data_IF_827431512285
#
_entry.id   IF_827431512285
#
_cell.length_a   1.000
_cell.length_b   1.000
_cell.length_c   1.000
_cell.angle_alpha   90.00
_cell.angle_beta   90.00
_cell.angle_gamma   90.00
#
_symmetry.space_group_name_H-M   'P 1'
#
loop_
_entity.id
_entity.type
_entity.pdbx_description
1 polymer ?
#
# COMPACT_ATOMS: atom_id res chain seq x y z
N UNK A 1 -0.40 26.56 -3.60
CA UNK A 1 0.65 25.32 -3.58
C UNK A 1 1.78 25.01 -5.22
N UNK A 2 0.88 25.22 -6.27
CA UNK A 2 1.42 25.04 -7.57
C UNK A 2 2.78 25.98 -8.18
N UNK A 3 2.27 27.38 -7.84
CA UNK A 3 2.98 28.65 -8.14
C UNK A 3 4.37 28.79 -6.95
N UNK A 4 4.07 28.00 -5.93
CA UNK A 4 5.37 28.07 -5.04
C UNK A 4 6.37 26.69 -5.75
N UNK A 5 5.94 25.77 -6.16
CA UNK A 5 6.47 24.83 -6.69
C UNK A 5 7.06 25.00 -7.51
N UNK A 6 6.51 26.20 -8.85
CA UNK A 6 7.64 26.62 -9.85
C UNK A 6 8.34 27.42 -9.40
N UNK A 7 8.30 28.48 -8.72
CA UNK A 7 8.85 29.31 -8.62
C UNK A 7 9.97 28.54 -7.70
N UNK A 8 9.87 27.33 -6.91
CA UNK A 8 11.08 26.80 -6.22
C UNK A 8 11.66 26.03 -6.76
N UNK A 9 11.12 25.40 -8.41
CA UNK A 9 11.59 24.65 -9.45
C UNK A 9 13.07 25.43 -10.01
N UNK A 10 12.56 27.00 -10.79
CA UNK A 10 12.95 27.84 -10.74
C UNK A 10 14.02 28.39 -9.94
N UNK A 11 14.17 28.56 -8.90
CA UNK A 11 15.22 28.58 -8.13
C UNK A 11 16.68 27.65 -8.62
N UNK A 12 15.93 26.81 -7.93
CA UNK A 12 17.03 25.33 -8.30
C UNK A 12 17.87 25.06 -9.62
N UNK A 13 17.07 25.52 -11.09
CA UNK A 13 17.66 25.64 -12.40
C UNK A 13 18.53 27.01 -11.96
N UNK A 14 18.17 28.05 -11.75
CA UNK A 14 19.18 28.79 -11.58
C UNK A 14 20.71 28.76 -10.85
N UNK A 15 20.62 28.22 -9.54
CA UNK A 15 21.17 27.64 -8.78
C UNK A 15 22.73 26.97 -9.50
N UNK A 16 21.60 25.78 -10.32
CA UNK A 16 22.18 24.75 -11.32
C UNK A 16 23.35 25.24 -12.20
N UNK A 17 22.49 26.27 -12.73
CA UNK A 17 23.55 27.32 -13.78
C UNK A 17 25.23 27.80 -13.17
N UNK A 18 25.13 28.21 -12.14
CA UNK A 18 26.26 28.61 -11.57
C UNK A 18 26.65 28.12 -10.61
N UNK A 19 26.74 26.50 -10.48
CA UNK A 19 27.14 25.25 -9.44
C UNK A 19 28.62 24.96 -10.52
N UNK A 20 29.54 24.52 -9.55
CA UNK A 20 30.85 23.97 -10.22
C UNK A 20 30.44 22.46 -10.61
N UNK A 21 29.50 22.01 -10.73
CA UNK A 21 28.76 20.64 -10.85
C UNK A 21 27.61 20.72 -12.13
N UNK A 22 27.88 20.60 -13.42
CA UNK A 22 27.05 20.34 -14.34
C UNK A 22 25.76 19.93 -13.61
N UNK A 23 24.21 20.17 -13.19
CA UNK A 23 23.14 19.33 -12.65
C UNK A 23 21.89 19.24 -13.99
N UNK A 24 21.67 18.03 -13.80
CA UNK A 24 19.71 17.96 -15.00
C UNK A 24 19.27 17.59 -13.54
N UNK A 25 18.21 18.56 -14.00
CA UNK A 25 16.81 18.38 -12.32
C UNK A 25 15.60 17.67 -13.41
N UNK A 26 15.21 16.76 -12.91
CA UNK A 26 14.24 15.58 -13.00
C UNK A 26 13.07 15.93 -12.31
N UNK A 27 11.81 15.90 -12.52
CA UNK A 27 11.01 16.66 -11.65
C UNK A 27 9.71 15.10 -11.51
N UNK A 28 9.42 14.65 -10.84
CA UNK A 28 8.30 13.33 -11.00
C UNK A 28 7.47 13.26 -10.31
N UNK A 29 6.30 12.58 -10.59
CA UNK A 29 5.02 12.42 -9.43
C UNK A 29 5.38 10.72 -9.62
N UNK A 30 5.14 10.31 -8.24
CA UNK A 30 5.21 8.72 -8.69
C UNK A 30 3.69 8.38 -8.51
N UNK A 31 2.54 9.67 -7.98
CA UNK A 31 0.96 8.82 -8.35
C UNK A 31 0.59 10.17 -8.56
N UNK A 32 -0.68 10.04 -9.16
CA UNK A 32 -1.95 11.22 -8.68
C UNK A 32 -2.75 10.83 -7.51
N UNK A 33 -3.94 11.54 -7.38
CA UNK A 33 -4.73 11.39 -6.46
C UNK A 33 -6.06 11.18 -6.98
N UNK A 34 -6.93 10.29 -6.45
CA UNK A 34 -8.67 10.29 -6.82
C UNK A 34 -8.79 10.65 -5.65
N UNK A 35 -10.79 10.89 -6.16
CA UNK A 35 -11.25 11.87 -5.12
C UNK A 35 -12.56 10.84 -4.63
N UNK A 36 -13.12 11.15 -4.10
CA UNK A 36 -14.59 10.48 -3.60
C UNK A 36 -15.02 10.21 -2.11
N UNK A 37 -16.20 9.72 -2.00
CA UNK A 37 -16.83 9.31 -0.94
C UNK A 37 -15.88 8.57 -0.06
N UNK A 38 -15.94 8.00 0.87
CA UNK A 38 -14.56 7.33 1.82
C UNK A 38 -15.75 5.79 1.91
N UNK A 39 -15.08 4.64 2.41
CA UNK A 39 -16.00 3.62 2.06
C UNK A 39 -16.66 3.74 3.57
N UNK A 40 -16.44 4.82 4.63
CA UNK A 40 -17.07 4.63 6.02
C UNK A 40 -17.99 5.76 5.38
N UNK A 41 -18.01 6.67 4.84
CA UNK A 41 -18.82 7.69 4.37
C UNK A 41 -20.14 6.91 3.55
N UNK A 42 -19.63 6.15 2.75
CA UNK A 42 -20.52 5.29 1.91
C UNK A 42 -21.08 4.30 2.04
N UNK A 43 -20.94 3.58 3.41
CA UNK A 43 -21.04 2.34 4.04
C UNK A 43 -21.71 1.99 5.13
N UNK A 44 -21.12 3.27 6.29
CA UNK A 44 -21.60 3.72 7.72
C UNK A 44 -20.88 2.44 8.30
N UNK A 45 -19.92 1.89 7.68
CA UNK A 45 -18.75 1.24 8.27
C UNK A 45 -17.39 1.16 7.68
N UNK A 46 -16.46 1.25 8.96
CA UNK A 46 -14.80 0.92 8.30
C UNK A 46 -14.32 -0.26 7.45
N UNK A 47 -13.32 -0.46 6.72
CA UNK A 47 -13.04 -2.17 6.17
C UNK A 47 -12.88 -2.56 7.70
N UNK A 48 -12.25 -2.01 8.84
CA UNK A 48 -11.67 -3.20 10.07
C UNK A 48 -12.96 -3.41 10.66
N UNK A 49 -14.11 -3.07 10.77
CA UNK A 49 -15.31 -3.18 11.12
C UNK A 49 -16.20 -4.63 10.08
N UNK A 50 -15.75 -4.76 9.00
CA UNK A 50 -16.37 -5.67 8.21
C UNK A 50 -14.86 -7.05 8.56
N UNK A 51 -14.32 -6.78 8.55
CA UNK A 51 -12.90 -7.51 8.61
C UNK A 51 -13.63 -8.47 9.86
N UNK A 52 -13.96 -7.55 11.17
CA UNK A 52 -13.75 -7.95 12.38
C UNK A 52 -15.34 -8.92 12.68
N UNK A 53 -16.28 -8.24 12.24
CA UNK A 53 -17.86 -8.64 12.09
C UNK A 53 -17.59 -10.06 10.97
N UNK A 54 -16.76 -10.13 10.32
CA UNK A 54 -16.56 -11.44 9.61
C UNK A 54 -16.10 -12.66 10.34
N UNK A 55 -14.83 -12.30 10.87
CA UNK A 55 -14.00 -13.20 12.03
C UNK A 55 -14.96 -13.38 12.70
N UNK A 56 -15.90 -12.39 13.38
CA UNK A 56 -16.74 -12.89 14.63
C UNK A 56 -17.58 -13.36 14.48
N UNK A 57 -18.18 -13.27 12.73
CA UNK A 57 -19.61 -14.87 12.73
C UNK A 57 -18.74 -15.91 12.62
N UNK A 58 -17.57 -16.29 12.09
CA UNK A 58 -17.13 -17.69 11.77
C UNK A 58 -17.01 -18.48 13.00
N UNK A 59 -16.88 -17.54 13.97
CA UNK A 59 -16.75 -18.36 15.30
C UNK A 59 -17.92 -18.11 16.50
N UNK A 60 -17.68 -18.88 17.33
CA UNK A 60 -18.76 -18.42 18.54
C UNK A 60 -18.36 -17.39 19.36
N UNK A 61 -18.25 -16.26 18.75
CA UNK A 61 -17.60 -15.06 19.46
C UNK A 61 -16.22 -14.44 20.01
N UNK A 62 -15.26 -15.96 19.95
CA UNK A 62 -13.67 -15.86 20.11
C UNK A 62 -13.16 -15.85 19.11
N UNK A 63 -13.19 -14.79 18.56
CA UNK A 63 -12.55 -14.81 17.15
C UNK A 63 -10.95 -13.88 18.00
N UNK A 64 -10.14 -13.86 17.08
CA UNK A 64 -8.61 -13.54 17.01
C UNK A 64 -9.05 -11.33 17.26
N UNK A 65 -8.09 -11.17 17.96
CA UNK A 65 -8.50 -9.81 18.46
C UNK A 65 -7.93 -9.24 16.75
N UNK A 66 -8.62 -7.89 16.40
CA UNK A 66 -8.62 -7.12 15.17
C UNK A 66 -8.27 -5.96 15.66
N UNK A 67 -6.91 -5.56 15.33
CA UNK A 67 -5.84 -4.50 15.41
C UNK A 67 -5.77 -3.89 14.11
N UNK A 68 -6.49 -2.82 14.10
CA UNK A 68 -6.55 -1.54 12.74
C UNK A 68 -5.43 -0.10 12.96
N UNK A 69 -5.52 0.26 12.04
CA UNK A 69 -5.05 1.42 11.64
C UNK A 69 -5.51 2.22 10.45
N UNK A 70 -6.43 3.38 10.53
CA UNK A 70 -7.32 4.22 9.56
C UNK A 70 -6.38 5.40 9.36
N UNK A 71 -5.32 5.56 9.77
CA UNK A 71 -3.94 6.43 9.53
C UNK A 71 -3.21 6.59 7.80
N UNK A 72 -3.12 7.90 7.65
CA UNK A 72 -2.50 8.50 6.53
C UNK A 72 -0.84 7.74 6.28
N UNK A 73 -1.14 6.32 5.03
CA UNK A 73 0.40 6.12 5.06
C UNK A 73 1.69 6.71 4.37
N UNK A 74 1.27 8.10 4.02
CA UNK A 74 1.79 8.43 3.33
C UNK A 74 3.76 8.16 4.55
N UNK A 75 3.68 7.79 5.59
CA UNK A 75 5.21 7.74 6.17
C UNK A 75 4.91 6.28 6.40
N UNK A 76 5.35 4.94 5.93
CA UNK A 76 5.52 3.40 6.60
C UNK A 76 6.13 3.13 7.76
N UNK A 77 6.46 4.78 8.51
CA UNK A 77 6.92 4.59 10.05
C UNK A 77 6.38 5.30 10.62
N UNK A 78 4.43 5.87 10.55
CA UNK A 78 3.99 6.38 10.93
C UNK A 78 3.18 4.59 11.14
N UNK A 79 2.78 3.70 10.47
CA UNK A 79 2.41 2.16 10.78
C UNK A 79 3.15 1.95 11.76
N UNK A 80 4.57 1.97 12.03
CA UNK A 80 5.26 1.37 13.11
C UNK A 80 4.61 2.03 14.51
N UNK A 81 4.41 3.47 14.25
CA UNK A 81 4.58 4.26 15.55
C UNK A 81 2.83 4.23 16.00
N UNK A 82 1.80 3.49 15.20
CA UNK A 82 0.69 3.06 15.74
C UNK A 82 1.12 1.81 16.36
N UNK A 83 1.45 0.60 15.63
CA UNK A 83 2.10 -0.37 16.18
C UNK A 83 2.48 -0.40 17.73
N UNK A 84 3.48 0.65 17.97
CA UNK A 84 4.02 1.37 19.28
C UNK A 84 2.98 1.75 20.36
N UNK A 85 2.57 2.73 19.57
CA UNK A 85 1.14 3.23 20.49
C UNK A 85 0.09 2.16 21.28
N UNK A 86 0.11 0.87 20.51
CA UNK A 86 -0.92 0.50 20.72
C UNK A 86 -0.37 -0.43 21.93
N UNK A 87 1.69 -1.19 21.42
CA UNK A 87 2.13 -1.43 22.57
C UNK A 87 2.14 -0.73 23.97
N UNK A 88 2.31 0.65 23.69
CA UNK A 88 2.21 1.36 25.06
C UNK A 88 1.05 2.01 26.12
N UNK A 89 -0.30 1.69 25.39
CA UNK A 89 -1.18 1.92 25.71
C UNK A 89 -1.72 0.71 26.77
N UNK A 90 -1.56 -0.81 26.31
CA UNK A 90 -1.96 -2.14 27.23
C UNK A 90 -0.63 -2.46 27.48
N UNK A 91 0.36 -2.05 27.80
CA UNK A 91 1.52 -2.04 29.04
C UNK A 91 1.13 -2.07 30.51
N UNK A 92 0.91 -2.96 30.66
CA UNK A 92 0.50 -2.82 32.74
C UNK A 92 2.08 -2.89 33.35
N UNK A 93 3.31 -3.07 32.35
CA UNK A 93 4.39 -2.73 33.28
C UNK A 93 4.86 -1.47 32.99
N UNK A 94 5.13 -0.65 34.54
CA UNK A 94 5.66 0.52 34.78
C UNK A 94 7.11 0.67 34.56
N UNK A 95 7.72 0.60 33.45
CA UNK A 95 8.71 1.04 33.45
C UNK A 95 9.38 2.63 32.83
N UNK A 96 9.05 3.67 33.78
CA UNK A 96 9.12 5.23 33.50
C UNK A 96 10.27 5.33 32.32
N UNK A 97 11.50 4.99 32.84
CA UNK A 97 12.63 5.09 31.96
C UNK A 97 12.33 5.06 30.61
N UNK A 98 11.49 3.60 29.85
CA UNK A 98 11.88 3.46 28.27
C UNK A 98 10.49 4.67 27.98
N UNK A 99 8.84 4.70 28.81
CA UNK A 99 8.13 5.51 28.57
C UNK A 99 8.64 6.96 28.36
N UNK A 100 9.84 7.53 28.72
CA UNK A 100 10.64 8.79 28.52
C UNK A 100 11.31 8.77 27.06
N UNK A 101 11.98 7.95 27.40
CA UNK A 101 12.97 7.83 26.23
C UNK A 101 12.26 7.97 24.62
N UNK A 102 11.24 6.81 24.57
CA UNK A 102 10.72 7.01 23.45
C UNK A 102 9.90 8.66 23.11
N UNK A 103 8.96 9.26 24.49
CA UNK A 103 8.52 10.51 24.13
C UNK A 103 9.26 11.24 24.19
N UNK A 104 10.50 11.21 24.54
CA UNK A 104 11.40 12.56 24.16
C UNK A 104 12.36 12.57 22.61
N UNK A 105 12.13 10.77 22.00
CA UNK A 105 12.53 10.52 20.37
C UNK A 105 11.54 11.61 19.40
N UNK A 106 9.78 11.17 19.75
CA UNK A 106 8.48 11.65 19.00
C UNK A 106 8.99 13.39 19.00
N UNK A 107 9.19 14.24 20.10
CA UNK A 107 9.08 15.78 20.21
C UNK A 107 10.37 16.79 19.50
N UNK A 108 11.18 15.84 19.15
CA UNK A 108 12.35 16.64 18.28
C UNK A 108 12.58 16.59 16.91
N UNK A 109 11.23 15.95 16.21
CA UNK A 109 11.49 15.68 14.87
C UNK A 109 12.45 15.46 13.70
N UNK A 110 13.22 15.12 14.57
CA UNK A 110 14.67 14.01 13.82
C UNK A 110 14.36 13.03 14.02
N UNK A 111 13.85 11.89 13.69
CA UNK A 111 13.73 10.67 12.96
C UNK A 111 14.82 9.97 12.95
N UNK A 112 15.34 9.69 13.76
CA UNK A 112 16.49 9.13 14.06
C UNK A 112 16.58 7.54 14.42
N UNK A 113 15.87 6.89 13.51
CA UNK A 113 15.67 5.56 14.18
C UNK A 113 15.54 4.81 12.67
N UNK A 114 16.57 4.11 12.61
CA UNK A 114 16.33 2.36 12.08
C UNK A 114 16.15 1.70 12.67
N UNK A 115 15.43 0.39 12.50
CA UNK A 115 14.99 -0.52 13.26
C UNK A 115 15.77 -0.40 14.28
N UNK A 116 15.16 -0.46 15.49
CA UNK A 116 15.62 -1.36 16.32
C UNK A 116 15.39 -2.83 16.64
N UNK A 117 15.56 -4.24 16.18
CA UNK A 117 15.52 -5.18 16.29
C UNK A 117 14.38 -5.70 17.00
N UNK A 118 15.09 -5.51 18.18
CA UNK A 118 14.46 -5.87 19.30
C UNK A 118 12.83 -5.19 19.56
N UNK A 119 12.77 -3.95 19.28
CA UNK A 119 11.46 -3.35 18.90
C UNK A 119 10.48 -4.34 18.19
N UNK A 120 11.05 -4.38 16.98
CA UNK A 120 10.45 -5.45 16.29
C UNK A 120 9.64 -6.67 16.57
N UNK A 121 10.68 -7.14 17.00
CA UNK A 121 10.61 -8.83 17.75
C UNK A 121 9.33 -8.72 18.35
N UNK A 122 9.50 -7.48 19.74
CA UNK A 122 8.75 -7.14 20.93
C UNK A 122 7.10 -7.12 19.80
N UNK A 123 7.26 -6.48 18.98
CA UNK A 123 6.04 -5.90 18.21
C UNK A 123 5.38 -7.39 17.85
N UNK A 124 6.17 -8.02 17.30
CA UNK A 124 5.96 -8.97 16.57
C UNK A 124 5.44 -10.35 17.65
N UNK A 125 5.93 -10.51 18.91
CA UNK A 125 5.40 -11.45 19.48
C UNK A 125 4.09 -11.20 20.21
N UNK A 126 3.92 -9.80 20.73
CA UNK A 126 2.69 -8.90 21.29
C UNK A 126 1.45 -9.43 19.85
N UNK A 127 1.73 -9.21 19.18
CA UNK A 127 0.87 -9.01 17.90
C UNK A 127 0.58 -10.62 17.36
N UNK A 128 1.35 -11.52 17.70
CA UNK A 128 0.89 -13.12 17.40
C UNK A 128 -0.95 -13.60 17.43
N UNK A 129 -1.00 -14.21 17.30
CA UNK A 129 -2.39 -14.36 17.20
C UNK A 129 -3.60 -13.59 17.07
N UNK A 130 -3.19 -12.52 16.55
CA UNK A 130 -3.97 -11.18 15.74
C UNK A 130 -4.40 -11.00 14.80
N UNK A 131 -5.04 -10.36 14.27
CA UNK A 131 -5.39 -10.00 12.71
C UNK A 131 -5.42 -8.40 12.52
N UNK A 132 -4.26 -8.54 11.33
CA UNK A 132 -4.15 -6.98 11.57
C UNK A 132 -4.39 -6.46 10.32
N UNK A 133 -5.73 -5.13 10.72
CA UNK A 133 -6.23 -5.01 9.04
C UNK A 133 -5.51 -2.89 9.04
N UNK A 134 -4.94 -2.82 7.71
CA UNK A 134 -4.29 -1.33 7.31
C UNK A 134 -4.67 -1.07 6.00
N UNK A 135 -5.47 0.20 6.07
CA UNK A 135 -6.10 1.15 5.07
C UNK A 135 -5.20 1.60 4.95
N UNK A 136 -5.37 2.42 3.15
CA UNK A 136 -4.36 3.03 2.31
C UNK A 136 -5.16 3.06 0.68
N UNK A 137 -5.59 4.73 0.99
CA UNK A 137 -6.82 4.99 0.09
C UNK A 137 -7.74 3.92 -0.04
N UNK A 138 -7.75 3.42 -1.41
CA UNK A 138 -8.58 2.08 -1.74
C UNK A 138 -8.11 0.57 -1.61
N UNK A 139 -6.60 0.64 -1.14
CA UNK A 139 -6.07 -0.68 -1.08
C UNK A 139 -6.20 -0.72 0.93
N UNK A 140 -6.62 -2.00 0.75
CA UNK A 140 -6.91 -2.58 2.24
C UNK A 140 -5.80 -3.89 2.28
N UNK A 141 -5.51 -3.82 3.36
CA UNK A 141 -3.88 -5.09 3.45
C UNK A 141 -4.50 -6.08 4.43
N UNK A 142 -4.64 -7.09 4.92
CA UNK A 142 -5.21 -7.78 6.19
C UNK A 142 -4.07 -9.01 6.13
N UNK A 143 -3.49 -9.14 7.49
CA UNK A 143 -2.64 -10.20 7.99
C UNK A 143 -2.89 -10.97 9.07
N UNK A 144 -2.85 -12.30 9.43
CA UNK A 144 -2.87 -13.09 10.22
C UNK A 144 -1.67 -13.93 10.81
N UNK A 145 -1.12 -12.82 11.92
CA UNK A 145 -0.23 -12.49 12.74
C UNK A 145 -0.04 -13.82 13.87
N UNK A 146 -0.93 -15.29 13.37
CA UNK A 146 -0.85 -16.00 14.12
C UNK A 146 -0.02 -17.08 13.39
N UNK A 147 -0.06 -17.17 12.14
CA UNK A 147 0.77 -17.48 11.19
C UNK A 147 2.41 -17.38 10.67
N UNK A 148 3.32 -18.03 10.68
CA UNK A 148 4.33 -18.25 9.99
C UNK A 148 4.92 -17.44 8.77
N UNK A 149 4.09 -17.94 8.09
CA UNK A 149 3.41 -18.04 6.11
C UNK A 149 2.15 -17.27 5.84
N UNK A 150 2.51 -16.66 4.75
CA UNK A 150 1.35 -16.72 4.36
C UNK A 150 0.38 -17.42 3.66
N UNK A 151 -1.28 -17.13 4.22
CA UNK A 151 -2.14 -18.01 4.19
C UNK A 151 -2.60 -18.35 2.80
N UNK A 152 -3.02 -19.26 2.71
CA UNK A 152 -4.30 -19.65 1.51
C UNK A 152 -5.06 -19.15 1.39
N UNK A 153 -6.15 -19.18 0.59
CA UNK A 153 -7.58 -18.66 0.60
C UNK A 153 -8.38 -19.73 1.91
N UNK A 154 -7.82 -21.41 1.05
CA UNK A 154 -8.40 -22.07 1.62
C UNK A 154 -7.69 -22.55 3.23
N UNK A 155 -7.23 -21.95 3.28
CA UNK A 155 -7.15 -21.85 4.96
C UNK A 155 -7.60 -20.89 5.57
N UNK A 156 -7.41 -19.86 4.91
CA UNK A 156 -8.39 -18.37 5.93
C UNK A 156 -9.87 -19.14 5.70
N UNK A 157 -10.58 -19.62 4.58
CA UNK A 157 -11.73 -20.23 4.58
C UNK A 157 -12.29 -21.10 5.75
N UNK A 158 -11.01 -22.09 5.89
CA UNK A 158 -11.20 -23.10 6.47
C UNK A 158 -11.44 -22.60 8.51
N UNK A 159 -10.69 -21.47 8.71
CA UNK A 159 -10.68 -21.10 10.13
C UNK A 159 -11.92 -19.67 10.14
N UNK A 160 -12.12 -19.42 8.91
CA UNK A 160 -12.99 -17.91 8.61
C UNK A 160 -13.93 -18.24 7.61
N UNK A 161 -15.12 -18.90 7.34
CA UNK A 161 -15.79 -19.19 6.92
C UNK A 161 -16.64 -18.15 6.04
N UNK A 162 -16.90 -16.91 6.82
CA UNK A 162 -17.94 -15.97 6.89
C UNK A 162 -16.87 -15.13 6.28
N UNK A 163 -15.60 -14.83 6.19
CA UNK A 163 -14.82 -13.80 5.83
C UNK A 163 -14.52 -13.32 4.26
N UNK A 164 -14.65 -14.76 3.34
CA UNK A 164 -14.39 -14.60 1.85
C UNK A 164 -15.87 -14.08 1.18
N UNK A 165 -16.86 -14.62 1.45
CA UNK A 165 -17.86 -14.11 1.22
C UNK A 165 -18.50 -12.62 1.77
N UNK A 166 -18.43 -12.24 2.88
CA UNK A 166 -18.71 -11.12 3.36
C UNK A 166 -17.86 -9.93 2.63
N UNK A 167 -16.38 -10.70 2.35
CA UNK A 167 -15.77 -9.63 1.65
C UNK A 167 -15.93 -9.36 0.36
N UNK A 168 -15.80 -10.92 -0.25
CA UNK A 168 -16.02 -10.55 -1.62
C UNK A 168 -17.42 -9.84 -2.45
N UNK A 169 -19.08 -9.93 -1.33
CA UNK A 169 -20.52 -9.52 -1.58
C UNK A 169 -20.31 -8.09 -1.17
N UNK A 170 -19.68 -7.35 -0.96
CA UNK A 170 -19.55 -6.22 -0.26
C UNK A 170 -19.12 -5.12 -1.11
N UNK A 171 -20.20 -4.15 -1.64
CA UNK A 171 -20.11 -3.44 -2.56
C UNK A 171 -19.24 -2.52 -2.88
N UNK A 172 -18.24 -2.13 -1.40
CA UNK A 172 -17.59 -0.83 -1.51
C UNK A 172 -16.32 -1.83 -1.41
N UNK A 173 -16.17 -3.07 -1.89
CA UNK A 173 -14.43 -4.19 -2.57
C UNK A 173 -14.82 -4.75 -3.79
N UNK A 174 -13.94 -3.82 -4.62
CA UNK A 174 -14.15 -4.47 -5.69
C UNK A 174 -13.09 -5.88 -6.16
N UNK A 175 -12.48 -6.02 -5.21
CA UNK A 175 -11.71 -7.82 -5.22
C UNK A 175 -10.70 -7.75 -4.46
N UNK A 176 -10.20 -8.75 -4.24
CA UNK A 176 -9.45 -9.68 -3.30
C UNK A 176 -8.27 -9.59 -3.62
N UNK A 177 -7.05 -9.95 -3.33
CA UNK A 177 -6.04 -10.69 -4.04
C UNK A 177 -5.10 -11.64 -2.76
N UNK A 178 -5.03 -12.85 -3.20
CA UNK A 178 -5.00 -14.39 -2.60
C UNK A 178 -3.92 -15.38 -2.61
N UNK A 179 -3.29 -15.67 -2.07
CA UNK A 179 -2.81 -17.29 -2.73
C UNK A 179 -3.92 -18.26 -2.57
N UNK A 180 -3.56 -18.97 -3.53
CA UNK A 180 -4.42 -19.94 -3.18
C UNK A 180 -3.43 -21.91 -3.52
N UNK A 181 -3.80 -23.03 -2.90
CA UNK A 181 -3.08 -24.36 -2.70
C UNK A 181 -2.58 -24.46 -3.84
N UNK A 182 -3.22 -24.41 -5.15
CA UNK A 182 -3.13 -25.01 -6.42
C UNK A 182 -2.81 -24.06 -7.68
N UNK A 183 -3.46 -23.04 -7.80
CA UNK A 183 -3.63 -22.19 -8.71
C UNK A 183 -2.55 -21.05 -8.25
N UNK A 184 -2.00 -20.76 -7.21
CA UNK A 184 -1.22 -19.72 -6.54
C UNK A 184 -2.28 -18.57 -6.62
N UNK A 185 -1.46 -17.25 -6.98
CA UNK A 185 -2.39 -15.75 -6.76
C UNK A 185 -3.21 -15.80 -7.56
N UNK A 186 -4.48 -15.76 -6.65
CA UNK A 186 -5.28 -14.73 -7.72
C UNK A 186 -6.18 -13.64 -7.03
N UNK A 187 -6.81 -12.97 -8.47
CA UNK A 187 -7.71 -11.95 -8.09
C UNK A 187 -9.00 -12.18 -8.35
N UNK A 188 -9.53 -12.43 -7.09
CA UNK A 188 -11.38 -13.10 -7.18
C UNK A 188 -12.21 -11.47 -6.83
N UNK A 189 -13.56 -11.53 -7.60
CA UNK A 189 -14.56 -10.73 -7.41
C UNK A 189 -15.54 -11.83 -6.78
N UNK A 190 -16.66 -10.91 -7.03
CA UNK A 190 -17.87 -11.26 -6.79
C UNK A 190 -18.05 -12.78 -7.68
N UNK A 191 -18.41 -12.80 -8.86
CA UNK A 191 -18.84 -13.65 -9.57
C UNK A 191 -17.63 -13.88 -10.34
N UNK A 192 -16.61 -14.16 -10.12
CA UNK A 192 -15.43 -14.48 -10.93
C UNK A 192 -13.88 -14.54 -10.04
N UNK A 193 -12.99 -14.68 -10.80
CA UNK A 193 -11.65 -14.42 -10.22
C UNK A 193 -10.55 -14.41 -12.08
N UNK A 194 -9.75 -14.11 -11.62
CA UNK A 194 -8.25 -14.00 -12.59
C UNK A 194 -7.33 -14.32 -11.52
N UNK A 195 -7.06 -15.68 -12.73
CA UNK A 195 -5.49 -16.86 -12.22
C UNK A 195 -4.55 -15.93 -12.62
N UNK A 196 -3.75 -14.77 -11.80
CA UNK A 196 -2.39 -14.23 -12.48
C UNK A 196 -1.33 -14.93 -12.80
N UNK A 197 -1.07 -16.07 -12.29
CA UNK A 197 -0.04 -16.67 -12.83
C UNK A 197 -0.25 -17.06 -14.64
N UNK A 198 -1.55 -17.68 -14.78
CA UNK A 198 -1.75 -18.74 -16.25
C UNK A 198 -2.34 -17.36 -17.17
N UNK A 199 -3.01 -16.32 -16.86
CA UNK A 199 -3.44 -15.02 -17.34
C UNK A 199 -4.49 -15.54 -17.91
N UNK A 200 -5.77 -16.36 -16.49
CA UNK A 200 -6.83 -16.72 -17.39
C UNK A 200 -8.01 -16.58 -16.25
N UNK A 201 -9.19 -15.82 -16.95
CA UNK A 201 -10.20 -15.14 -15.96
C UNK A 201 -11.12 -16.53 -16.03
N UNK A 202 -11.97 -16.46 -15.04
CA UNK A 202 -13.11 -17.66 -14.98
C UNK A 202 -14.50 -17.03 -14.34
N UNK A 203 -15.19 -17.15 -15.01
CA UNK A 203 -16.60 -16.11 -14.37
C UNK A 203 -16.20 -14.67 -14.97
N UNK A 204 -16.89 -13.71 -14.32
CA UNK A 204 -16.40 -12.47 -14.24
C UNK A 204 -14.95 -11.91 -14.04
N UNK A 205 -14.63 -11.17 -15.07
CA UNK A 205 -13.51 -10.66 -15.12
C UNK A 205 -13.39 -9.83 -14.02
N UNK A 206 -12.73 -9.76 -12.78
CA UNK A 206 -12.69 -8.73 -11.82
C UNK A 206 -11.63 -7.67 -11.75
N UNK A 207 -10.61 -7.75 -12.81
CA UNK A 207 -9.63 -7.13 -13.28
C UNK A 207 -10.42 -6.10 -14.10
N UNK A 208 -11.40 -5.94 -14.77
CA UNK A 208 -11.82 -5.43 -16.07
C UNK A 208 -12.27 -3.99 -15.86
N UNK A 209 -12.40 -2.97 -16.58
CA UNK A 209 -12.06 -1.46 -16.37
C UNK A 209 -10.75 -0.86 -15.73
N UNK A 210 -9.99 -1.74 -15.55
CA UNK A 210 -8.66 -1.63 -15.15
C UNK A 210 -7.67 -1.34 -16.25
N UNK A 211 -6.33 -1.13 -16.08
CA UNK A 211 -5.32 -1.07 -16.82
C UNK A 211 -4.99 -2.31 -17.03
N UNK A 212 -4.15 -2.43 -18.18
CA UNK A 212 -3.53 -4.23 -18.72
C UNK A 212 -2.98 -4.33 -18.06
N UNK A 213 -2.04 -3.64 -17.51
CA UNK A 213 -0.64 -3.10 -16.59
C UNK A 213 -0.80 -4.29 -15.27
N UNK A 214 -2.73 -4.64 -15.19
CA UNK A 214 -2.76 -4.61 -13.05
C UNK A 214 -2.44 -6.07 -12.68
N UNK A 215 -2.50 -7.26 -14.00
CA UNK A 215 -2.38 -8.32 -13.76
C UNK A 215 -1.04 -8.41 -13.44
N UNK A 216 -0.22 -8.14 -14.12
CA UNK A 216 1.06 -8.17 -13.87
C UNK A 216 1.68 -7.43 -12.83
N UNK A 217 1.35 -6.35 -12.21
CA UNK A 217 1.73 -5.34 -10.97
C UNK A 217 0.87 -6.56 -9.94
N UNK A 218 0.11 -6.58 -9.94
CA UNK A 218 -0.73 -7.66 -8.93
C UNK A 218 0.14 -8.96 -8.75
N UNK A 219 0.17 -9.89 -9.91
CA UNK A 219 1.53 -10.75 -9.55
C UNK A 219 2.59 -10.53 -8.77
N UNK A 220 3.55 -9.43 -9.52
CA UNK A 220 4.72 -8.70 -8.39
C UNK A 220 4.57 -8.49 -7.30
N UNK A 221 3.29 -7.87 -7.01
CA UNK A 221 2.82 -7.75 -5.50
C UNK A 221 2.84 -8.77 -4.44
N UNK A 222 1.93 -9.68 -5.39
CA UNK A 222 1.95 -11.01 -4.80
C UNK A 222 3.29 -11.96 -4.23
N UNK A 223 4.64 -11.73 -5.01
CA UNK A 223 5.87 -12.32 -4.99
C UNK A 223 6.53 -11.56 -3.75
N UNK A 224 6.02 -10.53 -3.04
CA UNK A 224 6.77 -9.80 -1.80
C UNK A 224 6.72 -10.41 -0.67
N UNK A 225 8.10 -10.62 -0.03
CA UNK A 225 7.86 -12.14 1.21
C UNK A 225 7.21 -11.55 2.52
N UNK A 226 6.66 -9.80 2.81
CA UNK A 226 5.79 -9.34 3.20
C UNK A 226 4.37 -8.86 2.90
N UNK A 227 4.27 -9.39 1.19
CA UNK A 227 2.53 -9.06 1.17
C UNK A 227 1.78 -10.28 1.98
N UNK A 228 0.78 -9.17 2.63
CA UNK A 228 -0.32 -9.27 3.16
C UNK A 228 -1.11 -10.96 3.11
N UNK A 229 -2.31 -12.00 3.83
CA UNK A 229 -2.96 -13.33 3.54
C UNK A 229 -3.99 -12.03 2.43
N UNK A 230 -4.39 -11.04 2.63
CA UNK A 230 -5.65 -10.66 1.85
C UNK A 230 -5.09 -9.00 1.28
N UNK A 231 -4.89 -8.89 -0.47
CA UNK A 231 -4.90 -7.35 -0.27
C UNK A 231 -6.51 -7.04 -1.12
N UNK A 232 -7.10 -6.37 -0.39
CA UNK A 232 -8.48 -5.97 -0.70
C UNK A 232 -8.14 -4.36 -1.36
N UNK A 233 -8.89 -4.75 -2.84
CA UNK A 233 -9.09 -3.30 -3.26
C UNK A 233 -10.64 -3.09 -3.48
N UNK A 234 -10.64 -1.29 -2.78
CA UNK A 234 -12.14 -0.87 -2.83
C UNK A 234 -12.47 -0.59 -4.47
N UNK A 235 -13.78 -0.40 -4.61
CA UNK A 235 -14.54 -0.16 -6.06
C UNK A 235 -13.97 0.84 -6.50
N UNK A 236 -13.85 1.30 -7.40
CA UNK A 236 -13.37 2.21 -8.93
C UNK A 236 -14.87 2.31 -9.42
N UNK A 237 -15.71 3.67 -9.31
CA UNK A 237 -16.53 3.92 -10.29
C UNK A 237 -16.19 5.05 -11.87
N UNK A 238 -15.76 4.39 -12.78
CA UNK A 238 -15.57 4.76 -13.69
C UNK A 238 -15.88 6.07 -14.21
N UNK A 239 -17.49 6.01 -13.90
CA UNK A 239 -18.34 7.38 -14.78
C UNK A 239 -18.13 8.16 -14.34
N UNK A 240 -17.70 7.89 -12.51
CA UNK A 240 -17.67 9.61 -11.55
C UNK A 240 -16.18 9.33 -11.64
N UNK A 241 -15.37 8.81 -11.86
CA UNK A 241 -13.82 8.63 -11.86
C UNK A 241 -13.58 9.04 -9.96
N UNK A 242 -14.60 7.86 -9.45
CA UNK A 242 -14.31 8.40 -8.14
C UNK A 242 -13.77 6.30 -7.55
N UNK A 243 -12.97 6.52 -6.28
CA UNK A 243 -13.21 5.41 -5.48
C UNK A 243 -13.80 5.64 -4.37
N UNK A 244 -14.20 4.02 -3.25
CA UNK A 244 -13.87 4.12 -2.33
C UNK A 244 -12.73 3.77 -1.45
N UNK A 245 -12.35 5.03 -0.66
CA UNK A 245 -11.43 4.80 0.27
C UNK A 245 -11.52 4.25 1.52
N UNK A 246 -10.68 3.24 1.97
CA UNK A 246 -11.14 2.45 2.92
C UNK A 246 -10.33 3.26 4.08
N UNK A 247 -9.68 4.50 4.12
CA UNK A 247 -9.39 5.35 4.92
C UNK A 247 -10.56 6.56 4.67
N UNK A 248 -9.96 7.37 5.73
CA UNK A 248 -11.32 8.35 5.79
C UNK A 248 -10.86 9.85 4.93
N UNK A 249 -10.08 9.46 4.45
CA UNK A 249 -9.63 10.98 3.43
C UNK A 249 -10.26 10.71 1.96
N UNK A 250 -11.33 11.77 1.47
CA UNK A 250 -11.52 12.34 0.52
C UNK A 250 -10.94 11.92 -0.65
N UNK A 251 -9.73 12.25 -0.92
CA UNK A 251 -8.32 12.48 -1.89
C UNK A 251 -7.86 11.10 -1.39
N UNK A 252 -7.32 10.37 -1.81
CA UNK A 252 -6.41 9.35 -1.98
C UNK A 252 -5.75 8.64 -2.96
N UNK A 253 -4.70 7.81 -2.44
CA UNK A 253 -3.90 7.06 -3.39
C UNK A 253 -3.22 5.53 -2.46
N UNK A 254 -2.81 4.87 -3.87
CA UNK A 254 -2.32 3.88 -2.73
C UNK A 254 -2.75 2.16 -3.52
N UNK A 255 -3.86 2.31 -3.69
CA UNK A 255 -4.17 1.71 -4.90
C UNK A 255 -4.55 1.39 -6.24
N UNK A 256 -5.65 0.97 -7.13
CA UNK A 256 -5.80 1.21 -8.49
C UNK A 256 -7.36 1.86 -8.84
N UNK A 257 -7.13 2.24 -9.78
CA UNK A 257 -8.12 2.91 -10.72
C UNK A 257 -8.18 4.66 -10.15
N UNK A 258 -8.86 5.71 -11.35
CA UNK A 258 -8.76 6.94 -11.16
C UNK A 258 -7.47 7.53 -11.73
N UNK A 259 -7.95 8.75 -11.20
CA UNK A 259 -6.83 9.68 -11.45
C UNK A 259 -4.89 9.37 -11.19
N UNK A 260 -5.60 8.56 -9.72
CA UNK A 260 -3.87 8.30 -8.67
C UNK A 260 -3.44 7.10 -9.85
N UNK A 261 -3.58 6.68 -11.11
CA UNK A 261 -2.91 5.63 -11.42
C UNK A 261 -1.82 6.77 -12.59
N UNK A 262 -2.20 7.71 -13.19
CA UNK A 262 -1.37 8.89 -13.93
C UNK A 262 -0.06 10.00 -12.94
N UNK A 263 0.82 8.85 -13.33
CA UNK A 263 2.01 9.60 -12.81
C UNK A 263 2.60 9.98 -14.02
N UNK A 264 4.37 11.26 -13.57
CA UNK A 264 4.55 11.62 -14.82
C UNK A 264 6.55 11.96 -14.23
N UNK A 265 6.91 12.00 -15.37
CA UNK A 265 8.67 12.23 -15.44
C UNK A 265 8.25 13.38 -16.28
N UNK A 266 9.22 14.54 -15.86
CA UNK A 266 9.22 15.89 -16.75
C UNK A 266 11.26 15.24 -16.14
N UNK A 267 11.80 15.44 -17.69
CA UNK A 267 13.25 15.38 -17.75
C UNK A 267 13.66 16.39 -19.11
N UNK A 268 14.81 16.94 -18.69
CA UNK A 268 16.19 17.23 -19.94
C UNK A 268 15.70 16.15 -21.44
N UNK A 269 15.37 16.77 -22.50
CA UNK A 269 15.63 16.25 -23.27
C UNK A 269 16.76 15.36 -23.93
N UNK A 270 18.24 16.04 -23.60
CA UNK A 270 19.19 15.09 -23.28
C UNK A 270 18.91 13.86 -22.83
N UNK A 271 18.21 13.89 -21.99
CA UNK A 271 17.90 12.82 -21.14
C UNK A 271 17.04 11.36 -21.58
N UNK A 272 17.73 10.71 -22.58
CA UNK A 272 16.93 9.48 -23.39
C UNK A 272 16.28 8.33 -22.03
N UNK A 273 14.86 8.59 -22.37
CA UNK A 273 13.59 7.70 -21.67
C UNK A 273 14.15 6.53 -22.10
N UNK A 274 14.19 6.28 -23.54
CA UNK A 274 14.30 4.75 -24.11
C UNK A 274 12.56 4.93 -25.09
N UNK A 275 12.47 4.23 -26.03
CA UNK A 275 11.13 3.91 -27.23
C UNK A 275 10.14 3.12 -26.20
N UNK A 276 10.83 2.62 -25.26
CA UNK A 276 9.54 1.56 -24.59
C UNK A 276 8.79 2.14 -23.27
N UNK A 277 7.08 2.04 -23.05
CA UNK A 277 6.97 2.66 -22.05
C UNK A 277 7.24 1.80 -20.91
N UNK A 278 7.11 2.92 -20.07
CA UNK A 278 7.85 2.86 -18.40
C UNK A 278 6.50 2.47 -17.42
N UNK A 279 6.79 1.57 -17.01
CA UNK A 279 5.70 0.59 -16.25
C UNK A 279 6.15 0.36 -14.91
N UNK A 280 5.63 1.05 -13.98
CA UNK A 280 6.16 0.82 -12.32
C UNK A 280 7.60 1.39 -12.26
N UNK A 281 7.71 1.54 -11.03
CA UNK A 281 9.21 1.91 -10.50
C UNK A 281 10.19 1.50 -10.61
N UNK A 282 10.29 0.01 -11.03
CA UNK A 282 11.74 -0.79 -11.64
C UNK A 282 11.91 -0.56 -12.70
N UNK A 283 11.43 -0.28 -13.76
CA UNK A 283 11.37 0.20 -15.26
C UNK A 283 12.29 1.90 -14.89
N UNK A 284 11.41 2.28 -13.86
CA UNK A 284 11.88 3.70 -13.91
C UNK A 284 13.23 4.26 -13.43
N UNK A 285 13.10 2.80 -12.67
CA UNK A 285 14.66 3.02 -12.06
C UNK A 285 15.99 2.29 -12.92
N UNK A 286 15.67 1.85 -13.52
CA UNK A 286 16.29 1.37 -14.42
C UNK A 286 16.73 2.41 -15.91
N UNK A 287 15.86 3.14 -15.86
CA UNK A 287 16.11 4.31 -16.90
C UNK A 287 17.25 5.31 -16.03
N UNK A 288 16.65 5.86 -15.05
CA UNK A 288 17.90 6.08 -13.95
C UNK A 288 19.08 6.01 -13.77
N UNK A 289 19.22 4.49 -13.69
CA UNK A 289 20.57 4.30 -13.63
C UNK A 289 21.35 4.47 -14.92
N UNK A 290 20.54 4.20 -16.03
CA UNK A 290 21.03 4.41 -17.33
C UNK A 290 21.96 5.47 -17.41
N UNK A 291 20.77 6.62 -17.09
CA UNK A 291 21.27 8.72 -17.20
C UNK A 291 22.49 8.01 -16.16
N UNK A 292 22.56 8.13 -15.14
CA UNK A 292 23.24 7.77 -13.97
C UNK A 292 24.85 7.29 -14.71
N UNK A 293 24.91 5.99 -15.38
CA UNK A 293 25.65 5.40 -16.19
C UNK A 293 26.47 6.08 -17.37
N UNK A 294 25.78 6.73 -18.18
CA UNK A 294 26.09 7.58 -19.24
C UNK A 294 26.61 8.70 -18.59
N UNK A 295 25.87 9.83 -17.71
CA UNK A 295 26.80 11.04 -17.36
C UNK A 295 28.02 10.65 -16.67
N UNK A 296 28.44 9.64 -16.40
CA UNK A 296 29.76 9.05 -15.74
C UNK A 296 30.86 9.39 -16.60
N UNK A 297 30.74 8.60 -17.79
CA UNK A 297 31.12 9.06 -19.33
C UNK A 297 31.64 9.84 -19.65
N UNK A 298 30.70 10.82 -19.88
CA UNK A 298 30.77 11.97 -20.40
C UNK A 298 31.44 13.23 -19.66
N UNK A 299 31.85 12.47 -18.37
CA UNK A 299 32.31 13.35 -17.49
C UNK A 299 34.07 13.00 -17.50
N UNK A 300 34.31 11.95 -17.68
CA UNK A 300 35.87 11.74 -18.41
C UNK A 300 36.30 12.26 -18.75
N UNK A 301 37.61 12.68 -18.59
CA UNK A 301 38.58 13.68 -19.05
C UNK A 301 39.20 12.80 -20.71
#
# INVERSE_FOLDING_TARGET
VLRLLDRDIGRLVKVAEEAPRPYHIVVLSDHGQTQGATFRQRYGESLSDVVESAIHRSGNGSGPEVVHSDSNPDEGWEMVSVLLTDFLKNDKTDHPVMKRALRRRMRDGQVALGPDANLADEIADRENGKVIVLASGNLGLVSFTGANTRLTMEQIDADYEELMPTLIDHPGIAFALLETDDRGPIAIGRSGFYALRDNQVHGDNPLEGYSQNVPSLLLRASGFRNTPDILLIGTYWKETNEIAAFENLVSSHGGIGGNQTVPFVLSPVELDVGPMPIVGASALHRVFKRWVANGHKDAAP
#
